data_IF_613154439783
#
_entry.id   IF_613154439783
#
_cell.length_a   1.000
_cell.length_b   1.000
_cell.length_c   1.000
_cell.angle_alpha   90.00
_cell.angle_beta   90.00
_cell.angle_gamma   90.00
#
_symmetry.space_group_name_H-M   'P 1'
#
loop_
_entity.id
_entity.type
_entity.pdbx_description
1 polymer ?
#
# COMPACT_ATOMS: atom_id res chain seq x y z
N UNK A 1 10.92 1.89 -0.59
CA UNK A 1 11.25 2.21 -1.35
C UNK A 1 10.04 3.52 -2.58
N UNK A 2 9.16 3.69 -1.93
CA UNK A 2 7.96 4.23 -3.11
C UNK A 2 7.65 5.33 -3.09
N UNK A 3 8.21 5.70 -1.96
CA UNK A 3 7.99 7.42 -1.47
C UNK A 3 8.96 8.38 -2.22
N UNK A 4 9.99 7.88 -2.59
CA UNK A 4 11.34 8.70 -3.40
C UNK A 4 10.55 8.45 -5.04
N UNK A 5 9.86 7.75 -5.25
CA UNK A 5 8.75 7.75 -6.69
C UNK A 5 8.29 8.39 -7.10
N UNK A 6 7.11 8.50 -5.77
CA UNK A 6 5.97 9.42 -5.98
C UNK A 6 6.61 11.07 -5.56
N UNK A 7 7.52 11.29 -5.16
CA UNK A 7 7.94 12.67 -5.23
C UNK A 7 8.84 13.31 -6.33
N UNK A 8 9.88 12.05 -6.89
CA UNK A 8 10.66 12.95 -7.45
C UNK A 8 9.99 12.24 -9.09
N UNK A 9 9.31 11.42 -9.32
CA UNK A 9 8.41 10.97 -10.37
C UNK A 9 7.09 11.66 -11.07
N UNK A 10 6.35 11.02 -10.13
CA UNK A 10 5.15 11.07 -10.19
C UNK A 10 4.59 12.81 -9.93
N UNK A 11 5.25 13.29 -9.37
CA UNK A 11 4.89 14.59 -8.95
C UNK A 11 5.48 15.85 -10.34
N UNK A 12 6.74 15.30 -10.57
CA UNK A 12 7.91 16.05 -11.38
C UNK A 12 7.35 15.87 -12.91
N UNK A 13 6.49 14.39 -13.09
CA UNK A 13 5.92 14.88 -14.43
C UNK A 13 4.47 15.07 -14.35
N UNK A 14 3.66 14.93 -13.43
CA UNK A 14 2.86 15.65 -13.15
C UNK A 14 2.72 17.00 -13.22
N UNK A 15 3.43 17.55 -12.57
CA UNK A 15 4.20 19.55 -12.75
C UNK A 15 4.45 19.67 -14.27
N UNK A 16 5.02 18.87 -15.02
CA UNK A 16 5.97 18.90 -16.07
C UNK A 16 4.62 18.96 -17.18
N UNK A 17 3.94 18.21 -17.37
CA UNK A 17 3.00 17.78 -18.07
C UNK A 17 1.48 18.60 -17.95
N UNK A 18 1.50 19.42 -16.91
CA UNK A 18 0.09 20.21 -16.74
C UNK A 18 -0.67 19.61 -16.28
N UNK A 19 -0.53 18.05 -15.93
CA UNK A 19 -1.62 17.02 -15.45
C UNK A 19 -2.01 17.20 -14.11
N UNK A 20 -3.02 16.68 -13.30
CA UNK A 20 -3.72 16.35 -12.09
C UNK A 20 -2.35 15.60 -11.48
N UNK A 21 -1.74 16.08 -9.75
CA UNK A 21 -1.20 15.38 -9.27
C UNK A 21 -2.23 15.40 -8.06
N UNK A 22 -2.20 14.66 -7.27
CA UNK A 22 -2.32 14.60 -6.04
C UNK A 22 -1.59 15.82 -4.58
N UNK A 23 -2.57 16.31 -4.03
CA UNK A 23 -1.33 17.13 -2.97
C UNK A 23 -1.61 16.13 -1.99
N UNK A 24 -0.57 16.17 -1.50
CA UNK A 24 0.41 15.17 -0.50
C UNK A 24 0.06 15.93 1.17
N UNK A 25 -0.38 16.40 1.33
CA UNK A 25 -0.91 17.25 2.34
C UNK A 25 0.04 18.13 3.21
N UNK A 26 1.60 18.30 2.87
CA UNK A 26 2.36 18.96 3.23
C UNK A 26 2.96 20.13 2.25
N UNK A 27 3.38 21.33 2.74
CA UNK A 27 4.45 22.25 1.68
C UNK A 27 4.20 22.59 0.91
N UNK A 28 2.65 22.38 -0.07
CA UNK A 28 1.86 22.75 -1.09
C UNK A 28 1.44 24.17 -0.86
N UNK A 29 1.11 24.91 -2.28
CA UNK A 29 0.66 26.51 -1.99
C UNK A 29 -0.47 26.67 -2.81
N UNK A 30 -1.80 27.00 -2.26
CA UNK A 30 -2.77 26.72 -2.90
C UNK A 30 -4.01 28.16 -3.22
N UNK A 31 -4.25 28.19 -4.44
CA UNK A 31 -5.14 29.86 -4.88
C UNK A 31 -5.88 29.81 -4.12
N UNK A 32 -6.44 30.81 -3.14
CA UNK A 32 -7.10 30.54 -2.31
C UNK A 32 -8.61 31.10 -2.97
N UNK A 33 -8.83 31.54 -4.67
CA UNK A 33 -9.75 31.44 -5.41
C UNK A 33 -10.60 30.34 -6.19
N UNK A 34 -9.49 29.07 -6.05
CA UNK A 34 -9.66 27.83 -6.46
C UNK A 34 -10.44 27.44 -5.31
N UNK A 35 -9.69 27.66 -3.94
CA UNK A 35 -10.28 26.87 -2.93
C UNK A 35 -11.61 26.98 -2.29
N UNK A 36 -11.56 28.27 -2.95
CA UNK A 36 -12.91 29.21 -2.41
C UNK A 36 -14.27 28.76 -3.36
N UNK A 37 -13.98 28.46 -4.73
CA UNK A 37 -14.59 28.21 -5.95
C UNK A 37 -14.79 26.72 -5.69
N UNK A 38 -14.32 25.52 -5.15
CA UNK A 38 -14.65 24.47 -4.36
C UNK A 38 -15.21 23.88 -3.46
N UNK A 39 -15.81 24.81 -2.63
CA UNK A 39 -16.65 25.07 -1.71
C UNK A 39 -15.46 25.16 -0.20
N UNK A 40 -14.37 25.25 -0.01
CA UNK A 40 -13.38 25.26 1.04
C UNK A 40 -13.16 23.91 1.05
N UNK A 41 -12.37 23.39 2.22
CA UNK A 41 -12.51 22.06 2.89
C UNK A 41 -13.32 21.60 3.59
N UNK A 42 -13.39 20.22 3.06
CA UNK A 42 -14.43 19.34 3.55
C UNK A 42 -14.26 18.36 4.81
N UNK A 43 -14.70 18.45 5.37
CA UNK A 43 -13.88 17.78 7.13
C UNK A 43 -14.61 16.07 7.07
N UNK A 44 -14.84 15.74 5.40
CA UNK A 44 -15.57 14.36 5.65
C UNK A 44 -14.67 13.32 4.69
N UNK A 45 -13.37 13.58 5.26
CA UNK A 45 -12.32 12.75 4.57
C UNK A 45 -11.51 12.76 5.42
N UNK A 46 -10.73 11.32 5.66
CA UNK A 46 -9.15 11.79 6.83
C UNK A 46 -7.94 12.01 5.92
N UNK A 47 -8.21 12.93 5.25
CA UNK A 47 -7.28 13.98 4.73
C UNK A 47 -6.89 15.23 4.71
N UNK A 48 -7.71 15.62 5.58
CA UNK A 48 -8.07 17.14 6.29
C UNK A 48 -6.54 18.25 6.03
N UNK A 49 -5.39 17.70 6.77
CA UNK A 49 -4.29 19.03 7.34
C UNK A 49 -3.05 18.05 7.43
N UNK A 50 -1.60 19.22 6.89
CA UNK A 50 -0.65 18.49 7.65
C UNK A 50 0.02 20.04 7.52
N UNK A 51 0.23 21.00 8.64
CA UNK A 51 1.17 22.28 8.83
C UNK A 51 2.47 21.64 8.85
N UNK A 52 3.69 22.76 8.49
CA UNK A 52 4.63 22.41 9.08
C UNK A 52 5.91 21.23 7.96
N UNK A 53 6.91 22.10 7.63
CA UNK A 53 8.19 20.82 7.43
C UNK A 53 8.72 19.88 7.89
N UNK A 54 8.07 18.79 8.28
CA UNK A 54 8.64 17.59 9.10
C UNK A 54 9.16 16.87 8.08
N UNK A 55 10.63 16.28 8.36
CA UNK A 55 11.74 15.67 7.41
C UNK A 55 10.87 14.67 7.58
N UNK A 56 10.63 13.71 6.40
CA UNK A 56 10.26 12.29 6.59
C UNK A 56 10.51 11.23 7.43
N UNK A 57 9.78 11.25 8.31
CA UNK A 57 9.98 10.14 9.49
C UNK A 57 9.41 8.76 8.99
N UNK A 58 9.99 8.02 8.89
CA UNK A 58 9.38 6.64 8.89
C UNK A 58 8.83 5.94 9.97
N UNK A 59 7.67 4.88 9.46
CA UNK A 59 6.96 5.01 10.76
C UNK A 59 8.22 3.67 11.94
N UNK A 60 7.94 4.43 13.37
CA UNK A 60 8.49 3.72 13.96
C UNK A 60 8.39 2.31 14.57
N UNK A 61 7.06 1.84 13.94
CA UNK A 61 6.66 0.54 14.58
C UNK A 61 6.60 -0.20 13.00
N UNK A 62 6.20 -1.64 13.21
CA UNK A 62 5.70 -2.02 12.13
C UNK A 62 3.86 -1.76 12.16
N UNK A 63 3.02 -1.51 13.19
CA UNK A 63 1.83 -1.07 13.56
C UNK A 63 1.73 0.23 12.90
N UNK A 64 2.41 1.25 13.25
CA UNK A 64 2.18 2.56 12.76
C UNK A 64 2.43 2.32 11.35
N UNK A 65 3.56 1.64 10.72
CA UNK A 65 3.48 1.36 9.08
C UNK A 65 2.08 1.02 8.54
N UNK A 66 1.62 -0.25 9.12
CA UNK A 66 0.29 -0.85 8.94
C UNK A 66 -0.51 0.02 8.93
N UNK A 67 -1.19 1.43 10.03
CA UNK A 67 -2.09 1.94 10.07
C UNK A 67 -2.00 3.08 9.05
N UNK A 68 -0.18 3.73 8.52
CA UNK A 68 -0.11 4.36 7.52
C UNK A 68 -1.14 4.01 6.35
N UNK A 69 -0.39 2.83 6.07
CA UNK A 69 -0.60 2.33 4.75
C UNK A 69 -2.50 1.86 4.58
N UNK A 70 -2.35 1.85 5.77
CA UNK A 70 -4.41 1.56 5.88
C UNK A 70 -5.12 3.07 5.26
N UNK A 71 -4.54 3.83 6.01
CA UNK A 71 -4.97 5.27 5.33
C UNK A 71 -4.50 5.67 3.91
N UNK A 72 -3.72 5.52 3.82
CA UNK A 72 -3.25 5.80 2.10
C UNK A 72 -3.79 4.83 1.48
N UNK A 73 -4.50 3.94 1.44
CA UNK A 73 -5.20 3.00 0.30
C UNK A 73 -6.37 3.45 0.62
N UNK A 74 -6.81 3.57 2.16
CA UNK A 74 -8.24 3.72 2.20
C UNK A 74 -9.03 4.90 2.16
N UNK A 75 -8.22 6.12 2.45
CA UNK A 75 -8.55 7.60 2.30
C UNK A 75 -8.85 7.77 0.53
N UNK A 76 -8.03 7.66 -0.08
CA UNK A 76 -8.22 7.78 -1.62
C UNK A 76 -8.99 7.12 -1.93
N UNK A 77 -9.55 5.70 -1.44
CA UNK A 77 -10.49 4.96 -1.94
C UNK A 77 -12.01 5.37 -1.68
N UNK A 78 -12.43 6.15 -0.06
CA UNK A 78 -13.25 6.58 -0.39
C UNK A 78 -13.34 8.17 -1.04
N UNK A 79 -12.48 8.82 -1.42
CA UNK A 79 -12.80 10.29 -1.66
C UNK A 79 -12.68 9.58 -3.03
N UNK A 80 -12.47 8.87 -4.17
CA UNK A 80 -12.91 8.46 -4.96
C UNK A 80 -14.34 8.22 -5.31
N UNK A 81 -15.45 6.81 -4.54
CA UNK A 81 -16.41 7.23 -4.52
C UNK A 81 -17.60 8.11 -3.91
N UNK A 82 -16.89 9.44 -2.93
CA UNK A 82 -17.31 10.32 -2.85
C UNK A 82 -17.04 11.38 -4.33
N UNK A 83 -16.53 11.60 -4.70
CA UNK A 83 -16.07 12.57 -5.97
C UNK A 83 -15.93 11.74 -7.04
N UNK A 84 -16.50 10.88 -7.57
CA UNK A 84 -16.91 10.19 -8.71
C UNK A 84 -18.22 10.92 -9.42
N UNK A 85 -19.02 11.14 -8.75
CA UNK A 85 -19.99 11.66 -9.23
C UNK A 85 -20.32 13.39 -9.53
N UNK A 86 -19.22 14.30 -8.52
CA UNK A 86 -18.81 15.20 -8.77
C UNK A 86 -18.25 15.66 -10.35
N UNK A 87 -17.09 14.73 -10.05
CA UNK A 87 -16.13 14.95 -11.17
C UNK A 87 -17.18 14.70 -12.65
N UNK A 88 -17.94 14.37 -12.45
CA UNK A 88 -18.77 13.55 -13.97
C UNK A 88 -18.91 14.85 -13.97
N UNK A 89 -20.17 15.71 -13.37
CA UNK A 89 -21.20 16.62 -13.58
C UNK A 89 -20.43 18.04 -13.34
N UNK A 90 -19.13 18.10 -13.09
CA UNK A 90 -18.00 19.46 -13.59
C UNK A 90 -17.92 20.06 -14.67
N UNK A 91 -18.69 20.61 -15.12
CA UNK A 91 -18.62 21.61 -16.55
C UNK A 91 -17.69 22.22 -17.14
N UNK A 92 -17.02 22.74 -16.41
CA UNK A 92 -15.58 23.49 -16.39
C UNK A 92 -14.47 23.26 -16.35
N UNK A 93 -14.40 21.09 -16.58
CA UNK A 93 -13.29 20.37 -17.03
C UNK A 93 -13.46 19.28 -18.48
N UNK A 94 -12.48 19.97 -19.37
CA UNK A 94 -12.58 19.11 -20.16
C UNK A 94 -12.48 17.60 -19.74
N UNK A 95 -13.26 16.70 -21.05
CA UNK A 95 -13.76 15.17 -20.64
C UNK A 95 -12.71 14.60 -20.58
N UNK A 96 -11.41 14.72 -21.37
CA UNK A 96 -10.05 13.95 -21.73
C UNK A 96 -9.53 14.22 -19.85
N UNK A 97 -9.77 15.07 -19.10
CA UNK A 97 -9.06 15.26 -17.89
C UNK A 97 -9.89 14.77 -16.91
N UNK A 98 -11.23 14.37 -17.52
CA UNK A 98 -12.08 13.76 -16.36
C UNK A 98 -12.41 12.62 -16.14
N UNK A 99 -11.59 11.69 -18.01
CA UNK A 99 -11.86 10.37 -17.88
C UNK A 99 -10.14 10.29 -17.51
N UNK A 100 -8.84 10.83 -17.24
CA UNK A 100 -7.74 10.57 -16.99
C UNK A 100 -7.89 10.91 -15.06
N UNK A 101 -8.73 11.43 -14.60
CA UNK A 101 -8.95 11.39 -13.71
C UNK A 101 -9.79 9.86 -12.82
N UNK A 102 -10.87 9.67 -13.38
CA UNK A 102 -11.34 8.88 -13.02
C UNK A 102 -10.66 7.36 -13.15
N UNK A 103 -10.49 7.32 -14.43
CA UNK A 103 -9.71 5.85 -14.63
C UNK A 103 -8.37 5.92 -14.31
N UNK A 104 -7.45 6.33 -14.91
CA UNK A 104 -6.15 6.30 -14.58
C UNK A 104 -5.55 6.72 -13.41
N UNK A 105 -5.99 8.07 -12.64
CA UNK A 105 -5.62 8.36 -11.90
C UNK A 105 -6.47 7.99 -10.31
N UNK A 106 -7.31 7.18 -10.56
CA UNK A 106 -7.82 6.78 -9.04
C UNK A 106 -8.72 5.55 -9.82
N UNK A 107 -9.06 4.99 -10.48
CA UNK A 107 -9.77 3.67 -10.78
C UNK A 107 -8.40 2.73 -10.86
N UNK A 108 -7.77 2.90 -11.84
CA UNK A 108 -6.22 2.01 -12.23
C UNK A 108 -4.92 2.41 -11.40
N UNK A 109 -4.93 2.80 -10.92
CA UNK A 109 -3.72 3.45 -9.71
C UNK A 109 -4.23 3.08 -8.55
N UNK A 110 -5.58 3.30 -7.82
CA UNK A 110 -5.77 3.47 -5.95
C UNK A 110 -6.31 2.05 -5.96
N UNK A 111 -7.16 1.98 -7.38
CA UNK A 111 -8.24 0.57 -7.44
C UNK A 111 -7.60 -1.24 -7.95
N UNK A 112 -7.21 -0.94 -8.90
CA UNK A 112 -6.85 -2.14 -9.52
C UNK A 112 -5.24 -2.67 -9.68
N UNK A 113 -4.58 -1.65 -9.39
CA UNK A 113 -3.34 -2.08 -8.79
C UNK A 113 -3.09 -3.00 -7.88
N UNK A 114 -4.11 -2.72 -6.54
CA UNK A 114 -3.94 -3.35 -5.20
C UNK A 114 -4.52 -4.58 -4.90
N UNK A 115 -5.54 -4.79 -5.83
CA UNK A 115 -6.58 -5.81 -5.79
C UNK A 115 -5.89 -6.84 -6.95
N UNK A 116 -4.99 -6.29 -8.15
CA UNK A 116 -4.68 -6.85 -8.63
C UNK A 116 -3.15 -8.02 -8.41
N UNK A 117 -2.43 -7.05 -7.46
CA UNK A 117 -1.30 -7.70 -7.00
C UNK A 117 -1.44 -8.33 -5.89
N UNK A 118 -2.54 -8.71 -4.60
CA UNK A 118 -2.94 -9.17 -3.98
C UNK A 118 -3.40 -10.36 -4.74
N UNK A 119 -5.07 -10.68 -5.28
CA UNK A 119 -5.31 -11.57 -5.74
C UNK A 119 -4.26 -12.35 -6.99
N UNK A 120 -3.19 -11.65 -7.37
CA UNK A 120 -2.28 -12.32 -9.21
C UNK A 120 -1.68 -13.55 -7.70
N UNK A 121 -0.63 -12.75 -6.94
CA UNK A 121 0.69 -12.99 -6.34
C UNK A 121 -0.02 -14.19 -4.82
N UNK A 122 -1.10 -13.91 -4.29
CA UNK A 122 -1.08 -14.73 -2.87
C UNK A 122 -2.57 -15.46 -3.52
N UNK A 123 -3.29 -15.17 -4.39
CA UNK A 123 -4.13 -16.06 -4.61
C UNK A 123 -4.02 -17.21 -6.07
N UNK A 124 -3.98 -16.32 -7.22
CA UNK A 124 -3.97 -17.19 -8.08
C UNK A 124 -2.85 -17.88 -8.71
N UNK A 125 -1.95 -17.65 -8.44
CA UNK A 125 -0.69 -17.94 -8.42
C UNK A 125 -0.18 -19.07 -7.75
N UNK A 126 -0.74 -18.97 -6.31
CA UNK A 126 -0.78 -20.30 -5.60
C UNK A 126 -1.40 -21.42 -6.21
N UNK A 127 -3.00 -21.03 -6.58
CA UNK A 127 -4.34 -21.86 -6.69
C UNK A 127 -3.55 -22.96 -8.19
N UNK A 128 -2.90 -21.94 -8.92
CA UNK A 128 -2.52 -22.81 -10.24
C UNK A 128 -1.52 -24.23 -9.56
N UNK A 129 -1.15 -24.17 -8.74
CA UNK A 129 -0.16 -25.68 -8.40
C UNK A 129 -1.29 -26.79 -7.57
N UNK A 130 -2.47 -26.15 -7.60
CA UNK A 130 -3.56 -27.12 -6.97
C UNK A 130 -4.22 -27.64 -9.01
N UNK A 131 -4.34 -26.50 -9.41
CA UNK A 131 -5.00 -26.46 -10.76
C UNK A 131 -4.51 -26.58 -12.01
N UNK A 132 -3.51 -28.08 -12.06
CA UNK A 132 -2.42 -27.81 -13.51
C UNK A 132 -2.71 -27.54 -14.84
N UNK A 133 -4.42 -27.47 -15.41
CA UNK A 133 -5.13 -27.34 -16.17
C UNK A 133 -5.06 -25.81 -16.73
N UNK A 134 -4.47 -24.75 -15.27
CA UNK A 134 -4.56 -23.40 -15.06
C UNK A 134 -2.88 -22.98 -15.70
N UNK A 135 -2.70 -22.84 -17.32
CA UNK A 135 -1.29 -22.07 -17.42
C UNK A 135 -1.27 -20.41 -17.15
N UNK A 136 -0.51 -20.10 -16.37
CA UNK A 136 -0.04 -19.09 -16.49
C UNK A 136 1.04 -18.38 -17.42
N UNK A 137 1.04 -17.14 -18.03
CA UNK A 137 1.85 -17.10 -18.58
C UNK A 137 3.31 -16.44 -18.71
N UNK A 138 4.55 -17.21 -18.00
CA UNK A 138 5.72 -16.71 -17.53
C UNK A 138 6.16 -15.43 -17.72
N UNK A 139 5.51 -14.75 -18.34
CA UNK A 139 6.15 -13.23 -18.86
C UNK A 139 5.26 -12.79 -17.51
N UNK A 140 3.78 -12.84 -17.43
CA UNK A 140 3.22 -12.00 -16.60
C UNK A 140 3.77 -12.24 -15.22
N UNK A 141 3.89 -13.70 -14.60
CA UNK A 141 4.28 -14.26 -13.37
C UNK A 141 5.92 -13.97 -12.83
N UNK A 142 6.48 -13.80 -14.20
CA UNK A 142 8.36 -13.78 -13.75
C UNK A 142 8.94 -13.05 -14.52
N UNK A 143 8.87 -12.48 -15.93
CA UNK A 143 9.69 -11.24 -16.70
C UNK A 143 9.01 -10.02 -15.78
N UNK A 144 7.99 -9.82 -16.03
CA UNK A 144 7.18 -8.33 -15.37
C UNK A 144 7.84 -8.25 -14.55
N UNK A 145 7.47 -8.93 -13.25
CA UNK A 145 8.17 -8.66 -12.39
C UNK A 145 9.37 -8.60 -12.30
N UNK A 146 10.15 -9.33 -12.06
CA UNK A 146 11.45 -8.82 -12.52
C UNK A 146 12.12 -7.62 -13.07
N UNK A 147 11.67 -7.20 -13.77
CA UNK A 147 11.48 -6.04 -14.83
C UNK A 147 11.97 -4.86 -13.95
N UNK A 148 10.46 -5.12 -13.06
CA UNK A 148 10.11 -4.08 -11.91
C UNK A 148 10.96 -4.35 -10.76
N UNK A 149 11.42 -5.18 -10.64
CA UNK A 149 12.31 -5.30 -9.30
C UNK A 149 13.72 -4.80 -9.92
N UNK A 150 14.41 -5.31 -10.95
CA UNK A 150 15.18 -4.51 -11.82
C UNK A 150 15.00 -3.05 -11.82
N UNK A 151 14.14 -2.69 -12.21
CA UNK A 151 14.20 -1.18 -12.66
C UNK A 151 14.18 -0.52 -11.22
N UNK A 152 13.73 -0.83 -9.71
CA UNK A 152 13.84 -0.48 -8.64
C UNK A 152 15.23 -0.76 -7.87
N UNK A 153 16.13 -1.98 -8.25
CA UNK A 153 17.46 -2.08 -7.92
C UNK A 153 18.26 -1.18 -8.48
N UNK A 154 18.36 -0.67 -10.02
CA UNK A 154 19.25 0.62 -10.42
C UNK A 154 18.45 1.55 -9.78
N UNK A 155 17.92 2.11 -9.84
CA UNK A 155 17.46 3.21 -8.57
C UNK A 155 17.86 3.39 -7.27
N UNK A 156 18.01 2.24 -6.62
CA UNK A 156 18.75 2.41 -5.44
C UNK A 156 19.82 1.26 -5.44
N UNK A 157 20.91 1.08 -5.60
CA UNK A 157 22.04 0.06 -5.48
C UNK A 157 22.56 -0.37 -4.84
N UNK A 158 22.52 0.38 -3.46
CA UNK A 158 22.79 0.46 -1.68
C UNK A 158 22.18 -0.58 -1.30
N UNK A 159 20.53 -1.03 -1.96
CA UNK A 159 19.51 -1.80 -1.59
C UNK A 159 19.41 -2.95 -2.04
N UNK A 160 20.30 -3.24 -2.86
CA UNK A 160 19.57 -4.72 -3.76
C UNK A 160 19.65 -5.80 -3.13
N UNK A 161 20.80 -5.77 -1.55
CA UNK A 161 20.36 -7.18 -1.18
C UNK A 161 18.93 -7.17 0.04
N UNK A 162 18.13 -6.22 0.02
CA UNK A 162 17.13 -6.32 0.57
C UNK A 162 15.74 -6.86 -0.57
N UNK A 163 15.69 -6.58 -1.69
CA UNK A 163 15.04 -6.87 -2.79
C UNK A 163 13.96 -7.98 -2.48
N UNK A 164 14.62 -9.56 -2.26
CA UNK A 164 13.67 -10.64 -2.12
C UNK A 164 12.73 -10.11 -1.02
N UNK A 165 13.22 -9.96 0.14
CA UNK A 165 12.70 -9.94 1.45
C UNK A 165 11.72 -8.63 1.46
N UNK A 166 12.04 -7.32 0.59
CA UNK A 166 11.01 -6.18 -0.31
C UNK A 166 10.10 -6.80 -1.00
N UNK A 167 9.94 -7.49 -1.93
CA UNK A 167 9.03 -8.29 -2.66
C UNK A 167 8.07 -8.85 -2.15
N UNK A 168 8.53 -9.91 -0.90
CA UNK A 168 7.99 -10.98 0.09
C UNK A 168 7.02 -9.95 0.90
N UNK A 169 7.34 -8.90 1.26
CA UNK A 169 7.02 -7.97 2.09
C UNK A 169 5.76 -7.14 1.41
N UNK A 170 6.30 -6.66 0.37
CA UNK A 170 4.75 -5.98 -0.47
C UNK A 170 3.92 -6.96 -0.76
N UNK A 171 4.09 -8.14 -1.11
CA UNK A 171 3.23 -8.93 -1.25
C UNK A 171 2.46 -9.77 -0.31
N UNK A 172 2.78 -9.64 1.18
CA UNK A 172 2.19 -9.77 2.09
C UNK A 172 1.44 -8.57 2.88
N UNK A 173 2.08 -7.20 2.64
CA UNK A 173 1.00 -5.62 2.49
C UNK A 173 0.27 -5.65 1.64
N UNK A 174 -0.07 -5.99 0.53
CA UNK A 174 -0.97 -5.89 -0.79
C UNK A 174 -2.02 -6.50 0.09
N UNK A 175 -2.23 -7.46 0.77
CA UNK A 175 -3.48 -7.76 1.59
C UNK A 175 -4.03 -6.97 2.14
N UNK A 176 -3.24 -6.27 3.41
CA UNK A 176 -3.70 -5.32 4.00
C UNK A 176 -4.40 -3.93 3.46
N UNK A 177 -3.18 -3.65 1.96
CA UNK A 177 -3.27 -2.21 0.75
C UNK A 177 -4.92 -2.94 0.61
N UNK A 178 -5.46 -4.00 0.28
CA UNK A 178 -6.68 -4.45 -0.25
C UNK A 178 -7.86 -5.02 0.42
N UNK A 179 -7.62 -5.19 1.56
CA UNK A 179 -8.59 -5.24 2.80
C UNK A 179 -9.16 -3.56 3.25
N UNK A 180 -8.28 -2.26 3.35
CA UNK A 180 -8.35 -0.94 3.23
C UNK A 180 -8.90 -0.67 1.81
N UNK A 181 -8.86 -0.62 0.78
CA UNK A 181 -9.15 -0.76 -0.22
C UNK A 181 -10.86 -0.68 -0.06
N UNK A 182 -10.91 -2.32 -0.01
CA UNK A 182 -12.85 -3.02 -0.12
C UNK A 182 -13.59 -1.71 0.99
N UNK A 183 -12.30 -1.73 2.10
CA UNK A 183 -13.33 -0.56 3.42
C UNK A 183 -13.89 0.51 2.74
N UNK A 184 -12.41 1.41 2.06
CA UNK A 184 -13.16 2.09 2.03
C UNK A 184 -14.00 2.58 0.61
N UNK A 185 -13.82 1.79 -0.13
CA UNK A 185 -14.96 1.77 -1.23
C UNK A 185 -16.63 1.31 -0.78
N UNK A 186 -16.66 0.91 0.00
CA UNK A 186 -17.98 0.32 1.20
C UNK A 186 -18.54 0.74 2.00
N UNK A 187 -17.32 2.10 2.44
CA UNK A 187 -17.58 2.52 3.77
C UNK A 187 -17.63 1.42 5.00
N UNK A 188 -17.38 0.59 5.27
CA UNK A 188 -17.44 -0.47 5.97
C UNK A 188 -16.49 -0.47 7.13
N UNK A 189 -16.88 -0.26 8.55
CA UNK A 189 -15.88 -0.49 9.81
C UNK A 189 -15.01 1.06 9.89
N UNK A 190 -13.97 0.95 10.64
CA UNK A 190 -12.95 1.98 10.16
C UNK A 190 -12.37 3.02 9.90
N UNK A 191 -13.24 3.16 8.87
CA UNK A 191 -13.11 4.36 7.37
C UNK A 191 -12.88 5.71 8.04
N UNK A 192 -13.44 6.00 9.14
CA UNK A 192 -13.38 7.38 9.74
C UNK A 192 -12.31 7.41 11.15
N UNK A 193 -11.21 6.85 11.31
CA UNK A 193 -10.79 6.01 12.81
C UNK A 193 -9.19 6.59 11.93
N UNK A 194 -8.47 7.95 12.65
CA UNK A 194 -7.45 8.62 12.50
C UNK A 194 -6.70 7.78 13.73
N UNK A 195 -6.36 6.95 13.74
CA UNK A 195 -4.99 6.62 14.54
C UNK A 195 -4.18 7.46 14.39
N UNK A 196 -3.96 8.40 15.18
CA UNK A 196 -2.58 9.22 15.02
C UNK A 196 -1.48 8.45 15.74
N UNK A 197 -0.56 8.44 14.11
CA UNK A 197 1.13 7.92 14.48
C UNK A 197 1.65 8.60 14.62
N UNK A 198 2.00 8.50 16.02
CA UNK A 198 3.36 9.63 16.84
C UNK A 198 4.34 9.31 16.11
N UNK A 199 4.42 10.31 15.49
CA UNK A 199 6.20 10.80 15.20
C UNK A 199 7.21 11.02 15.93
N UNK A 200 8.34 10.29 15.96
CA UNK A 200 9.38 10.31 16.70
C UNK A 200 10.39 11.79 16.54
N UNK A 201 10.12 12.60 16.35
CA UNK A 201 10.74 13.88 15.95
C UNK A 201 11.94 13.75 16.74
N UNK A 202 13.12 14.62 16.31
CA UNK A 202 14.02 15.15 16.90
C UNK A 202 14.77 14.61 18.50
N UNK A 203 15.24 13.58 18.92
CA UNK A 203 15.54 12.99 20.51
C UNK A 203 16.29 13.61 20.95
N UNK A 204 16.03 15.40 21.00
CA UNK A 204 17.36 15.86 21.57
C UNK A 204 16.71 16.95 22.09
N UNK A 205 15.62 16.92 22.25
CA UNK A 205 14.72 18.18 23.41
C UNK A 205 13.68 17.20 24.20
N UNK A 206 13.58 16.14 24.25
CA UNK A 206 12.79 15.09 25.15
C UNK A 206 13.41 14.68 26.72
N UNK A 207 14.50 15.57 27.05
CA UNK A 207 14.64 14.88 28.59
C UNK A 207 14.02 15.75 29.68
N UNK A 208 12.87 16.70 28.90
CA UNK A 208 12.58 17.35 30.20
C UNK A 208 10.88 17.24 30.36
N UNK A 209 10.06 16.01 28.93
CA UNK A 209 8.84 15.79 29.68
C UNK A 209 8.65 14.28 29.62
N UNK A 210 8.26 13.99 31.16
CA UNK A 210 7.17 12.71 31.58
C UNK A 210 8.29 11.26 31.25
N UNK A 211 8.31 10.85 31.94
CA UNK A 211 8.74 9.01 32.09
C UNK A 211 7.73 8.30 31.45
N UNK A 212 8.43 8.21 30.09
CA UNK A 212 7.69 7.15 29.09
C UNK A 212 7.16 6.13 30.06
N UNK A 213 5.48 5.92 30.32
CA UNK A 213 4.90 4.76 30.65
C UNK A 213 5.74 3.65 30.12
N UNK A 214 5.64 2.69 30.89
CA UNK A 214 6.56 1.21 30.55
C UNK A 214 5.51 0.84 30.19
N UNK A 215 6.18 0.32 28.69
CA UNK A 215 5.47 -0.75 27.39
C UNK A 215 4.77 -1.83 28.29
N UNK A 216 3.44 -1.33 28.74
CA UNK A 216 2.58 -2.28 29.31
C UNK A 216 1.93 -3.29 28.71
N UNK A 217 2.75 -4.63 28.50
CA UNK A 217 2.47 -5.84 27.92
C UNK A 217 1.22 -5.48 26.56
N UNK A 218 1.35 -5.38 25.71
CA UNK A 218 0.44 -5.57 24.69
C UNK A 218 0.62 -7.01 24.62
N UNK A 219 -1.14 -7.54 24.86
CA UNK A 219 -1.09 -8.88 24.70
C UNK A 219 -0.74 -9.21 23.38
N UNK A 220 -0.09 -10.65 23.57
CA UNK A 220 0.15 -11.23 22.53
C UNK A 220 -0.77 -11.43 21.38
N UNK A 221 -1.99 -11.83 21.43
CA UNK A 221 -3.20 -12.11 20.88
C UNK A 221 -3.88 -10.31 20.11
N UNK A 222 -3.29 -9.44 20.46
CA UNK A 222 -3.34 -8.04 19.79
C UNK A 222 -2.63 -8.09 18.88
N UNK A 223 -1.56 -8.76 18.97
CA UNK A 223 -0.19 -9.15 17.43
C UNK A 223 -0.64 -9.59 16.59
N UNK A 224 -1.72 -10.66 16.99
CA UNK A 224 -1.89 -11.66 15.91
C UNK A 224 -2.99 -11.08 14.23
N UNK A 225 -2.55 -11.19 13.84
CA UNK A 225 -3.07 -10.70 12.20
C UNK A 225 -3.83 -12.34 11.86
N UNK A 226 -5.02 -12.82 12.25
CA UNK A 226 -5.48 -13.74 11.42
C UNK A 226 -5.65 -14.01 10.05
N UNK A 227 -5.88 -13.20 9.54
CA UNK A 227 -6.58 -13.05 7.90
C UNK A 227 -4.73 -13.28 7.35
N UNK A 228 -3.33 -12.80 7.51
CA UNK A 228 -2.56 -12.89 7.18
C UNK A 228 -1.47 -14.35 7.85
N UNK A 229 -2.04 -15.04 8.57
CA UNK A 229 -2.17 -16.23 9.54
C UNK A 229 -2.99 -17.45 8.30
N UNK A 230 -3.86 -17.11 8.05
CA UNK A 230 -4.68 -18.07 7.22
C UNK A 230 -4.28 -18.23 5.92
N UNK A 231 -3.77 -16.71 5.12
CA UNK A 231 -3.05 -16.59 4.36
C UNK A 231 -1.97 -17.40 4.21
N UNK A 232 -1.06 -17.14 5.24
CA UNK A 232 0.35 -17.79 5.46
C UNK A 232 0.36 -19.80 5.49
N UNK A 233 -1.07 -20.19 6.04
CA UNK A 233 -1.50 -21.68 6.09
C UNK A 233 -1.79 -22.11 4.42
N UNK A 234 -2.47 -21.60 4.03
CA UNK A 234 -2.94 -21.62 2.64
C UNK A 234 -1.61 -21.64 1.50
N UNK A 235 -0.68 -20.59 1.79
CA UNK A 235 0.58 -20.15 0.67
C UNK A 235 1.43 -21.91 1.53
N UNK A 236 1.32 -21.89 2.69
CA UNK A 236 2.09 -22.81 2.89
C UNK A 236 1.85 -24.64 2.32
N UNK A 237 0.11 -24.70 2.54
CA UNK A 237 -0.23 -25.80 1.94
C UNK A 237 0.12 -26.16 0.08
N UNK A 238 -0.16 -24.64 -0.68
CA UNK A 238 0.38 -24.42 -1.80
C UNK A 238 1.87 -24.76 -2.07
N UNK A 239 2.60 -24.70 -1.32
CA UNK A 239 3.96 -25.11 -1.10
C UNK A 239 4.76 -26.46 -0.89
N UNK A 240 3.98 -26.94 -0.29
CA UNK A 240 4.06 -28.54 0.32
C UNK A 240 3.01 -29.33 -0.61
N UNK A 241 2.41 -28.94 -1.44
CA UNK A 241 1.60 -29.67 -2.75
C UNK A 241 2.29 -29.26 -4.28
N UNK A 242 3.09 -28.49 -3.80
CA UNK A 242 3.90 -28.48 -5.02
C UNK A 242 5.19 -29.13 -5.50
N UNK A 243 5.88 -29.34 -3.91
CA UNK A 243 6.88 -30.17 -3.62
C UNK A 243 6.61 -31.55 -3.55
N UNK A 244 5.61 -32.07 -3.47
CA UNK A 244 4.96 -33.50 -3.26
C UNK A 244 4.58 -34.30 -4.69
N UNK A 245 3.63 -33.17 -5.56
CA UNK A 245 3.41 -33.48 -6.97
C UNK A 245 3.52 -32.94 -8.09
N UNK A 246 4.03 -31.33 -8.12
CA UNK A 246 4.57 -30.56 -9.06
C UNK A 246 5.23 -31.45 -9.70
N UNK A 247 5.32 -31.63 -11.24
CA UNK A 247 5.99 -32.01 -12.66
C UNK A 247 7.08 -30.45 -12.64
N UNK A 248 8.09 -30.22 -11.70
CA UNK A 248 9.21 -29.96 -11.97
C UNK A 248 9.42 -28.53 -12.96
N UNK A 249 8.41 -27.91 -13.69
CA UNK A 249 8.66 -27.06 -14.41
C UNK A 249 9.23 -25.60 -14.24
N UNK A 250 9.07 -25.53 -13.01
CA UNK A 250 8.78 -24.26 -12.47
C UNK A 250 9.18 -23.61 -11.19
N UNK A 251 10.08 -24.34 -10.39
CA UNK A 251 10.31 -24.31 -8.79
C UNK A 251 9.37 -23.38 -8.16
N UNK A 252 8.36 -23.36 -8.38
CA UNK A 252 7.45 -22.26 -7.58
C UNK A 252 7.03 -22.27 -6.01
N UNK A 253 7.60 -23.52 -5.85
CA UNK A 253 7.40 -24.26 -4.17
C UNK A 253 8.39 -23.18 -3.52
N UNK A 254 9.94 -22.99 -3.80
CA UNK A 254 10.47 -22.05 -3.42
C UNK A 254 9.87 -20.60 -2.83
N UNK A 255 9.27 -20.06 -4.03
CA UNK A 255 8.63 -19.08 -4.04
C UNK A 255 7.39 -18.97 -3.16
N UNK A 256 6.86 -20.00 -3.13
CA UNK A 256 5.59 -20.18 -2.08
C UNK A 256 6.03 -20.20 -0.65
N UNK A 257 7.10 -21.12 -0.26
CA UNK A 257 7.39 -21.35 0.95
C UNK A 257 7.72 -20.34 1.62
N UNK A 258 9.04 -19.52 1.03
CA UNK A 258 9.21 -18.07 1.31
C UNK A 258 8.19 -17.15 1.67
N UNK A 259 7.27 -17.21 0.64
CA UNK A 259 6.19 -15.99 0.85
C UNK A 259 4.98 -16.66 1.73
N UNK A 260 4.70 -17.49 2.24
CA UNK A 260 4.45 -18.53 3.00
C UNK A 260 5.00 -17.71 4.96
N UNK A 261 6.62 -17.87 4.94
CA UNK A 261 7.16 -17.40 5.31
C UNK A 261 6.56 -16.31 6.22
N UNK A 262 6.81 -14.72 5.36
CA UNK A 262 6.85 -13.80 5.28
C UNK A 262 5.34 -13.54 5.61
N UNK A 263 3.98 -14.51 5.46
CA UNK A 263 3.24 -13.82 5.84
C UNK A 263 2.87 -14.56 7.69
N UNK A 264 4.18 -15.46 7.79
CA UNK A 264 3.59 -16.03 9.25
C UNK A 264 4.39 -14.75 9.92
N UNK A 265 5.72 -14.02 9.69
CA UNK A 265 6.55 -12.97 10.02
C UNK A 265 5.25 -11.99 10.37
N UNK A 266 5.30 -11.61 9.63
CA UNK A 266 3.71 -10.62 9.22
C UNK A 266 2.69 -10.69 10.44
N UNK A 267 1.85 -11.73 9.96
CA UNK A 267 1.09 -12.44 10.81
C UNK A 267 0.96 -12.45 12.42
N UNK A 268 2.49 -12.98 12.93
CA UNK A 268 2.64 -13.01 14.23
C UNK A 268 2.75 -11.29 14.82
N UNK A 269 3.30 -10.57 13.71
CA UNK A 269 4.31 -9.41 14.20
C UNK A 269 5.66 -9.34 14.69
N UNK A 270 6.20 -9.94 13.88
CA UNK A 270 7.35 -10.16 13.97
C UNK A 270 8.69 -9.29 13.50
N UNK A 271 7.57 -8.32 12.98
CA UNK A 271 8.33 -6.95 12.03
C UNK A 271 9.04 -5.88 12.76
N UNK A 272 9.93 -5.94 12.64
CA UNK A 272 10.51 -3.99 13.42
C UNK A 272 10.48 -3.91 14.93
N UNK A 273 10.79 -4.80 15.48
CA UNK A 273 11.08 -5.35 16.69
C UNK A 273 12.59 -4.64 16.89
#
# INVERSE_FOLDING_TARGET
MSLSYHFTVEQQVGSSTSAFFGFNGTAGVWRITALNESGGWNDQTTVEDLDVAVKSELPCSFNALRSQQHRWTCGPANLFRKMAGQIIRSENVSLWKKLYMLYSFFFMRKVVAHILTFCFYCVILPATVLFPEVTVPKWAAFYLPALITLFIAIGKPRSVYLLVLWVLFENAMSMLRTKALVMGLFETGRVQEWVVTEKLGDGLKTKLIGQVPNEHQVRFRDRVHLLELLLGVYLLFCGCYDIIYGKNTLYLYVYLLMQSTAFFVVGFGFVGK
#
